data_IF_846668414494
#
_entry.id   IF_846668414494
#
_cell.length_a   1.000
_cell.length_b   1.000
_cell.length_c   1.000
_cell.angle_alpha   90.00
_cell.angle_beta   90.00
_cell.angle_gamma   90.00
#
_symmetry.space_group_name_H-M   'P 1'
#
loop_
_entity.id
_entity.type
_entity.pdbx_description
1 polymer ?
#
# COMPACT_ATOMS: atom_id res chain seq x y z
N UNK A 1 0.26 62.01 16.39
CA UNK A 1 0.54 61.43 14.94
C UNK A 1 0.55 59.70 15.47
N UNK A 2 -0.53 58.82 15.25
CA UNK A 2 -1.33 57.30 15.54
C UNK A 2 -0.21 56.39 15.39
N UNK A 3 0.28 56.12 16.23
CA UNK A 3 1.34 54.94 16.11
C UNK A 3 0.12 53.44 15.56
N UNK A 4 0.57 53.39 14.42
CA UNK A 4 -0.08 52.05 13.92
C UNK A 4 0.79 50.35 14.16
N UNK A 5 -0.20 50.05 15.16
CA UNK A 5 -0.07 48.46 15.42
C UNK A 5 -0.52 47.28 14.17
N UNK A 6 0.69 47.02 13.53
CA UNK A 6 -0.21 46.23 12.40
C UNK A 6 -0.27 44.73 13.38
N UNK A 7 -1.63 44.34 13.56
CA UNK A 7 -1.55 42.71 14.13
C UNK A 7 -1.28 41.62 12.94
N UNK A 8 0.07 40.83 13.68
CA UNK A 8 0.22 39.91 12.75
C UNK A 8 -1.05 38.59 12.78
N UNK A 9 -2.02 38.73 11.79
CA UNK A 9 -2.71 37.36 11.56
C UNK A 9 -2.10 35.89 11.60
N UNK A 10 -2.60 34.76 12.37
CA UNK A 10 -1.98 33.64 11.68
C UNK A 10 -2.88 33.16 11.02
N UNK A 11 -2.92 32.89 9.90
CA UNK A 11 -3.42 31.96 8.78
C UNK A 11 -2.69 30.72 9.41
N UNK A 12 -4.48 30.11 9.81
CA UNK A 12 -4.44 28.83 10.37
C UNK A 12 -3.28 27.72 9.72
N UNK A 13 -2.13 27.02 10.39
CA UNK A 13 -2.18 25.56 9.68
C UNK A 13 -3.35 24.64 10.46
N UNK A 14 -3.80 24.44 9.60
CA UNK A 14 -5.18 22.98 9.48
C UNK A 14 -4.42 21.95 10.42
N UNK A 15 -4.53 22.27 11.09
CA UNK A 15 -4.73 20.69 12.31
C UNK A 15 -5.60 19.59 11.91
N UNK A 16 -5.23 18.97 10.96
CA UNK A 16 -6.12 18.11 11.28
C UNK A 16 -4.96 16.50 11.38
N UNK A 17 -5.65 15.88 12.30
CA UNK A 17 -4.47 14.98 13.29
C UNK A 17 -4.55 13.49 12.41
N UNK A 18 -3.92 13.10 11.12
CA UNK A 18 -3.82 11.84 11.30
C UNK A 18 -2.64 11.07 12.40
N UNK A 19 -3.96 10.37 13.03
CA UNK A 19 -3.73 9.54 13.85
C UNK A 19 -2.13 8.99 14.00
N UNK A 20 -1.47 9.05 14.97
CA UNK A 20 0.05 8.40 15.06
C UNK A 20 -0.37 6.82 14.87
N UNK A 21 -0.57 6.09 13.59
CA UNK A 21 -0.38 4.82 12.91
C UNK A 21 1.10 4.27 13.47
N UNK A 22 1.58 4.46 15.10
CA UNK A 22 2.77 3.32 15.14
C UNK A 22 2.58 1.63 15.27
N UNK A 23 2.04 1.60 14.37
CA UNK A 23 2.32 -0.22 14.35
C UNK A 23 3.17 -0.67 13.21
N UNK A 24 4.51 -0.84 14.64
CA UNK A 24 5.82 -1.59 13.69
C UNK A 24 5.67 -1.31 11.96
N UNK A 25 6.01 -0.51 11.53
CA UNK A 25 5.58 -0.35 9.76
C UNK A 25 7.10 -1.69 9.20
N UNK A 26 6.48 -2.66 9.66
CA UNK A 26 7.34 -3.72 8.41
C UNK A 26 7.47 -2.68 6.83
N UNK A 27 8.88 -2.63 6.67
CA UNK A 27 9.54 -1.93 5.29
C UNK A 27 8.62 -2.23 3.91
N UNK A 28 8.02 -0.96 3.75
CA UNK A 28 6.93 -0.21 3.00
C UNK A 28 7.63 -0.74 1.09
N UNK A 29 8.69 -1.42 1.38
CA UNK A 29 9.26 -1.31 0.44
C UNK A 29 9.46 -3.16 -0.04
N UNK A 30 9.32 -3.49 -1.22
CA UNK A 30 9.58 -4.75 -1.39
C UNK A 30 10.94 -4.69 -2.43
N UNK A 31 12.15 -5.65 -1.75
CA UNK A 31 13.28 -6.07 -2.84
C UNK A 31 12.98 -6.85 -4.14
N UNK A 32 13.41 -6.34 -5.18
CA UNK A 32 13.01 -7.25 -6.30
C UNK A 32 13.90 -9.04 -6.10
N UNK A 33 13.13 -9.94 -6.31
CA UNK A 33 13.66 -10.98 -5.69
C UNK A 33 12.43 -11.79 -4.70
N UNK A 34 11.67 -10.78 -3.97
CA UNK A 34 11.62 -10.81 -2.88
C UNK A 34 10.20 -11.83 -3.29
N UNK A 35 9.88 -12.73 -2.37
CA UNK A 35 8.42 -13.47 -2.08
C UNK A 35 7.42 -13.09 -1.73
N UNK A 36 6.21 -12.34 -2.37
CA UNK A 36 5.11 -11.90 -2.19
C UNK A 36 3.81 -13.03 -2.24
N UNK A 37 3.23 -12.99 -1.37
CA UNK A 37 1.36 -13.15 -1.49
C UNK A 37 0.62 -11.64 -2.12
N UNK A 38 -0.13 -12.19 -2.92
CA UNK A 38 -1.03 -11.39 -3.33
C UNK A 38 -2.37 -11.46 -2.45
N UNK A 39 -3.01 -10.17 -2.55
CA UNK A 39 -4.63 -10.34 -1.79
C UNK A 39 -5.26 -9.82 -2.88
N UNK A 40 -6.27 -10.85 -2.94
CA UNK A 40 -7.43 -10.99 -4.34
C UNK A 40 -8.71 -10.15 -3.55
N UNK A 41 -9.25 -8.83 -3.77
CA UNK A 41 -10.32 -8.50 -3.15
C UNK A 41 -11.44 -9.09 -4.09
N UNK A 42 -12.49 -9.24 -3.00
CA UNK A 42 -13.40 -9.92 -3.27
C UNK A 42 -14.96 -9.55 -4.55
N UNK A 43 -14.01 -8.20 -5.14
CA UNK A 43 -14.71 -7.81 -6.27
C UNK A 43 -14.93 -8.21 -7.59
N UNK A 44 -14.28 -9.39 -7.63
CA UNK A 44 -14.72 -10.28 -9.22
C UNK A 44 -15.11 -11.91 -8.68
N UNK A 45 -15.57 -11.66 -7.62
CA UNK A 45 -16.18 -13.43 -7.20
C UNK A 45 -17.31 -13.01 -6.67
N UNK A 46 -18.58 -13.89 -7.31
CA UNK A 46 -19.79 -13.79 -6.81
C UNK A 46 -20.88 -13.21 -5.91
N UNK A 47 -21.81 -12.56 -6.25
CA UNK A 47 -22.71 -12.20 -4.41
C UNK A 47 -22.93 -13.75 -3.84
N UNK A 48 -22.28 -14.31 -2.85
CA UNK A 48 -22.66 -15.60 -2.29
C UNK A 48 -21.62 -16.33 -1.61
N UNK A 49 -20.19 -16.11 -1.91
CA UNK A 49 -19.52 -16.52 -1.10
C UNK A 49 -19.41 -16.32 0.58
N UNK A 50 -19.62 -17.08 1.71
CA UNK A 50 -20.05 -16.20 3.28
C UNK A 50 -18.45 -16.46 3.40
N UNK A 51 -17.94 -14.96 4.01
CA UNK A 51 -17.40 -14.25 5.10
C UNK A 51 -16.15 -15.33 5.32
N UNK A 52 -14.79 -14.40 5.15
CA UNK A 52 -13.72 -14.88 6.01
C UNK A 52 -12.79 -15.65 5.07
N UNK A 53 -12.37 -15.90 4.17
CA UNK A 53 -11.63 -16.44 3.45
C UNK A 53 -10.53 -15.62 3.07
N UNK A 54 -9.47 -15.79 3.57
CA UNK A 54 -8.38 -15.08 3.21
C UNK A 54 -7.70 -15.27 2.37
N UNK A 55 -8.21 -14.17 1.19
CA UNK A 55 -7.91 -14.19 -0.23
C UNK A 55 -7.05 -13.91 -0.76
N UNK A 56 -5.51 -14.63 0.00
CA UNK A 56 -4.26 -14.58 -0.64
C UNK A 56 -4.22 -15.40 -1.17
N UNK A 57 -3.64 -15.23 -2.65
CA UNK A 57 -3.44 -16.07 -3.69
C UNK A 57 -2.28 -15.97 -3.83
N UNK A 58 -0.94 -17.26 -3.76
CA UNK A 58 0.31 -17.52 -4.87
C UNK A 58 1.30 -16.95 -4.23
N UNK A 59 2.25 -17.51 -4.24
CA UNK A 59 3.79 -16.95 -3.87
C UNK A 59 3.72 -16.49 -5.38
N UNK A 60 4.52 -15.05 -5.31
CA UNK A 60 4.87 -14.50 -6.52
C UNK A 60 6.36 -14.03 -5.84
N UNK A 61 7.04 -13.58 -7.05
CA UNK A 61 8.53 -12.70 -7.13
C UNK A 61 8.18 -11.56 -7.51
N UNK A 62 8.77 -10.42 -6.87
CA UNK A 62 8.61 -9.08 -7.42
C UNK A 62 9.78 -8.88 -8.45
N UNK A 63 9.64 -8.48 -9.43
CA UNK A 63 10.35 -8.37 -10.53
C UNK A 63 10.86 -6.64 -10.59
N UNK A 64 9.85 -5.82 -10.45
CA UNK A 64 10.10 -4.40 -10.78
C UNK A 64 9.25 -3.41 -9.57
N UNK A 65 9.52 -2.22 -9.28
CA UNK A 65 9.22 -1.46 -8.55
C UNK A 65 8.87 -0.04 -9.40
N UNK A 66 7.53 0.46 -9.17
CA UNK A 66 7.46 0.96 -10.06
C UNK A 66 6.73 2.35 -9.28
N UNK A 67 7.35 3.58 -9.51
CA UNK A 67 7.50 4.79 -8.53
C UNK A 67 5.96 4.81 -7.78
N UNK A 68 4.64 4.40 -8.38
CA UNK A 68 3.47 5.25 -7.31
C UNK A 68 3.48 3.56 -6.19
N UNK A 69 4.42 3.41 -5.91
CA UNK A 69 4.19 1.97 -4.91
C UNK A 69 3.95 0.66 -5.43
N UNK A 70 3.83 0.41 -6.62
CA UNK A 70 3.60 -0.75 -7.38
C UNK A 70 4.70 -1.76 -7.52
N UNK A 71 3.99 -2.93 -7.99
CA UNK A 71 5.10 -3.92 -7.99
C UNK A 71 4.28 -5.25 -9.22
N UNK A 72 5.48 -4.95 -10.42
CA UNK A 72 5.27 -5.90 -11.16
C UNK A 72 5.76 -7.70 -10.52
N UNK A 73 5.15 -8.65 -10.60
CA UNK A 73 5.42 -9.81 -10.32
C UNK A 73 5.22 -10.77 -11.44
N UNK A 74 6.03 -11.72 -11.15
CA UNK A 74 6.04 -12.87 -12.03
C UNK A 74 5.71 -13.79 -10.95
N UNK A 75 5.10 -15.36 -11.40
CA UNK A 75 5.05 -16.53 -11.34
C UNK A 75 5.87 -17.08 -10.78
N UNK A 76 5.90 -18.23 -9.55
CA UNK A 76 6.98 -19.18 -9.65
C UNK A 76 7.40 -20.00 -11.32
N UNK A 77 6.61 -20.00 -12.13
CA UNK A 77 6.98 -20.57 -13.43
C UNK A 77 7.39 -19.51 -14.20
N UNK A 78 7.32 -18.50 -13.99
CA UNK A 78 8.54 -17.53 -14.82
C UNK A 78 7.31 -16.52 -15.64
N UNK A 79 6.18 -16.97 -15.55
CA UNK A 79 5.31 -15.82 -16.09
C UNK A 79 5.09 -14.63 -15.20
N UNK A 80 4.98 -13.36 -16.26
CA UNK A 80 4.85 -12.32 -15.80
C UNK A 80 3.37 -11.50 -15.35
N UNK A 81 2.81 -11.22 -14.77
CA UNK A 81 1.56 -10.68 -14.52
C UNK A 81 1.55 -8.98 -15.04
N UNK A 82 0.95 -9.18 -15.97
CA UNK A 82 0.20 -7.97 -16.99
C UNK A 82 0.13 -6.71 -16.27
N UNK A 83 -0.60 -6.59 -14.90
CA UNK A 83 -0.89 -5.57 -13.99
C UNK A 83 0.01 -5.15 -12.48
N UNK A 84 0.51 -4.63 -12.80
CA UNK A 84 1.55 -3.94 -11.46
C UNK A 84 0.16 -3.86 -10.16
N UNK A 85 0.52 -4.33 -8.89
CA UNK A 85 0.04 -4.45 -8.24
C UNK A 85 0.38 -3.23 -6.57
N UNK A 86 -0.70 -3.00 -6.31
CA UNK A 86 0.48 -2.25 -5.23
C UNK A 86 0.55 -2.68 -4.17
N UNK A 87 1.51 -1.84 -3.50
CA UNK A 87 2.24 -2.58 -2.05
C UNK A 87 0.81 -2.87 -0.63
N UNK A 88 0.06 -2.34 -0.81
CA UNK A 88 -1.22 -2.23 0.24
C UNK A 88 -1.58 -3.90 -0.09
N UNK A 89 -1.61 -4.39 -1.21
CA UNK A 89 -2.66 -5.75 -1.75
C UNK A 89 -1.32 -6.70 -1.75
N UNK A 90 -0.47 -6.70 -0.92
CA UNK A 90 0.78 -7.52 -1.33
C UNK A 90 1.23 -7.91 0.50
N UNK A 91 1.69 -9.34 0.41
CA UNK A 91 2.22 -9.71 1.92
C UNK A 91 3.63 -10.64 1.90
N UNK A 92 4.65 -9.88 2.56
CA UNK A 92 5.93 -11.09 2.05
C UNK A 92 5.09 -12.46 2.64
N UNK A 93 5.84 -13.04 2.18
CA UNK A 93 5.72 -14.49 2.13
C UNK A 93 6.30 -14.95 3.44
N UNK A 94 7.69 -15.02 3.88
CA UNK A 94 8.05 -15.20 4.78
C UNK A 94 8.74 -14.01 5.38
N UNK A 95 8.73 -13.57 7.08
CA UNK A 95 9.38 -12.53 7.78
C UNK A 95 9.81 -13.39 9.00
#
# INVERSE_FOLDING_TARGET
>A
MLASRTKVSPSLCGKTSFTHCNRKARPRVFRIGTLVLRKVLENTVEKGAGKFQVNLEGPYIVTKASESEAYHLQKLNGILLLRPWNVSNLKQYYQ
#
